data_IF_123104937354
#
_entry.id   IF_123104937354
#
_cell.length_a   1.000
_cell.length_b   1.000
_cell.length_c   1.000
_cell.angle_alpha   90.00
_cell.angle_beta   90.00
_cell.angle_gamma   90.00
#
_symmetry.space_group_name_H-M   'P 1'
#
loop_
_entity.id
_entity.type
_entity.pdbx_description
1 polymer ?
#
# COMPACT_ATOMS: atom_id res chain seq x y z
N UNK A 1 44.87 -21.83 6.16
CA UNK A 1 43.94 -21.02 6.09
C UNK A 1 43.25 -20.41 4.55
N UNK A 2 43.26 -21.57 4.06
CA UNK A 2 42.94 -21.64 2.64
C UNK A 2 41.22 -22.17 2.82
N UNK A 3 40.99 -22.94 3.73
CA UNK A 3 39.64 -23.23 4.21
C UNK A 3 38.92 -22.44 5.12
N UNK A 4 39.19 -21.24 5.82
CA UNK A 4 38.75 -20.00 6.40
C UNK A 4 38.23 -19.22 5.33
N UNK A 5 38.69 -18.79 3.93
CA UNK A 5 38.14 -17.78 3.19
C UNK A 5 36.74 -18.27 1.95
N UNK A 6 36.95 -19.94 2.75
CA UNK A 6 35.61 -20.80 1.48
C UNK A 6 34.33 -20.27 2.73
N UNK A 7 34.26 -20.45 3.52
CA UNK A 7 33.67 -19.84 4.88
C UNK A 7 32.92 -19.07 4.93
N UNK A 8 33.77 -17.58 4.53
CA UNK A 8 33.75 -16.42 4.41
C UNK A 8 32.54 -15.71 3.28
N UNK A 9 32.47 -16.79 2.53
CA UNK A 9 31.96 -16.63 0.67
C UNK A 9 30.57 -17.07 0.87
N UNK A 10 29.87 -18.04 2.00
CA UNK A 10 29.14 -18.29 1.93
C UNK A 10 27.98 -17.65 3.05
N UNK A 11 28.34 -16.34 3.65
CA UNK A 11 27.75 -15.96 4.20
C UNK A 11 26.86 -14.83 3.15
N UNK A 12 26.90 -14.67 2.17
CA UNK A 12 26.74 -13.21 1.13
C UNK A 12 25.48 -13.40 0.62
N UNK A 13 24.77 -14.49 0.47
CA UNK A 13 23.93 -15.67 -0.58
C UNK A 13 22.55 -15.04 0.07
N UNK A 14 22.02 -14.25 1.21
CA UNK A 14 20.53 -14.18 1.56
C UNK A 14 20.50 -13.15 2.28
N UNK A 15 20.34 -12.06 1.03
CA UNK A 15 19.59 -10.89 1.24
C UNK A 15 18.73 -10.63 0.39
N UNK A 16 18.05 -11.73 -0.55
CA UNK A 16 17.98 -10.88 -1.78
C UNK A 16 16.15 -10.90 -1.80
N UNK A 17 15.93 -11.05 -0.59
CA UNK A 17 14.19 -11.16 -0.56
C UNK A 17 13.62 -10.11 0.15
N UNK A 18 14.08 -8.44 0.29
CA UNK A 18 13.47 -7.59 0.53
C UNK A 18 13.12 -6.00 -0.23
N UNK A 19 13.46 -6.27 -1.08
CA UNK A 19 13.55 -5.08 -2.23
C UNK A 19 11.94 -5.14 -2.97
N UNK A 20 11.06 -4.84 -2.70
CA UNK A 20 9.66 -5.04 -4.09
C UNK A 20 10.09 -3.67 -4.95
N UNK A 21 10.87 -4.32 -6.06
CA UNK A 21 10.81 -2.78 -7.10
C UNK A 21 9.71 -2.17 -7.52
N UNK A 22 8.82 -2.06 -7.41
CA UNK A 22 7.47 -1.91 -7.93
C UNK A 22 7.02 -0.16 -7.69
N UNK A 23 8.39 0.63 -6.73
CA UNK A 23 8.37 1.91 -6.56
C UNK A 23 8.74 2.77 -7.51
N UNK A 24 9.29 2.10 -8.62
CA UNK A 24 10.25 3.23 -9.87
C UNK A 24 9.61 2.95 -11.14
N UNK A 25 8.34 2.61 -11.63
CA UNK A 25 7.72 3.12 -12.74
C UNK A 25 6.86 4.24 -12.52
N UNK A 26 7.12 5.29 -13.10
CA UNK A 26 6.90 6.89 -13.49
C UNK A 26 5.05 6.58 -13.63
N UNK A 27 4.54 6.89 -11.81
CA UNK A 27 3.10 6.88 -12.67
C UNK A 27 2.55 8.34 -12.14
N UNK A 28 3.09 9.28 -12.38
CA UNK A 28 2.72 10.91 -12.40
C UNK A 28 1.16 11.09 -12.01
N UNK A 29 -0.07 10.41 -12.51
CA UNK A 29 -0.90 10.84 -12.28
C UNK A 29 -1.53 9.26 -10.81
N UNK A 30 -1.08 8.23 -11.01
CA UNK A 30 -1.33 7.77 -9.45
C UNK A 30 -0.67 8.43 -8.09
N UNK A 31 0.80 8.91 -8.38
CA UNK A 31 1.08 10.15 -7.28
C UNK A 31 0.15 11.13 -7.17
N UNK A 32 -0.14 11.32 -8.03
CA UNK A 32 -1.37 12.94 -7.57
C UNK A 32 -2.84 12.33 -7.24
N UNK A 33 -3.16 11.30 -7.73
CA UNK A 33 -3.97 10.36 -6.86
C UNK A 33 -3.69 10.39 -5.71
N UNK A 34 -2.92 9.92 -5.46
CA UNK A 34 -2.00 9.22 -3.93
C UNK A 34 -2.65 10.35 -2.77
N UNK A 35 -1.67 12.19 -3.17
CA UNK A 35 -1.81 13.05 -2.73
C UNK A 35 -3.41 13.25 -2.41
N UNK A 36 -4.27 13.20 -3.77
CA UNK A 36 -5.33 13.71 -3.38
C UNK A 36 -6.23 13.38 -2.51
N UNK A 37 -5.89 11.85 -2.19
CA UNK A 37 -6.58 10.63 -1.14
C UNK A 37 -6.00 11.31 0.20
N UNK A 38 -4.76 11.60 0.28
CA UNK A 38 -3.86 11.83 1.57
C UNK A 38 -4.72 13.18 2.28
N UNK A 39 -4.92 14.21 1.49
CA UNK A 39 -5.19 15.45 1.36
C UNK A 39 -6.46 15.31 2.15
N UNK A 40 -7.78 14.32 1.28
CA UNK A 40 -9.04 13.79 1.69
C UNK A 40 -8.94 13.38 3.46
N UNK A 41 -8.01 12.61 3.32
CA UNK A 41 -7.67 11.73 4.64
C UNK A 41 -7.09 12.86 6.14
N UNK A 42 -6.38 13.17 5.35
CA UNK A 42 -5.59 14.89 6.10
C UNK A 42 -6.36 15.50 7.14
N UNK A 43 -7.37 15.57 6.03
CA UNK A 43 -8.52 16.69 6.77
C UNK A 43 -9.48 16.33 7.68
N UNK A 44 -9.27 14.81 8.07
CA UNK A 44 -10.35 14.25 9.28
C UNK A 44 -9.17 13.53 9.95
N UNK A 45 -8.23 13.04 10.30
CA UNK A 45 -7.50 12.60 10.45
C UNK A 45 -6.60 13.26 11.59
N UNK A 46 -5.93 14.55 10.76
CA UNK A 46 -4.75 15.44 11.74
C UNK A 46 -3.94 14.52 11.39
N UNK A 47 -3.32 14.54 10.29
CA UNK A 47 -2.16 13.57 10.10
C UNK A 47 -0.78 14.57 10.64
N UNK A 48 -0.02 14.03 11.36
CA UNK A 48 1.30 14.94 11.35
C UNK A 48 2.39 14.93 10.28
N UNK A 49 3.31 15.95 10.11
CA UNK A 49 3.80 15.63 9.26
C UNK A 49 5.02 14.62 8.23
N UNK A 50 5.02 13.29 9.52
CA UNK A 50 5.51 12.60 9.02
C UNK A 50 4.90 11.27 8.46
N UNK A 51 3.29 11.22 9.43
CA UNK A 51 2.36 10.51 8.81
C UNK A 51 1.80 11.07 7.54
N UNK A 52 1.89 12.28 6.95
CA UNK A 52 1.37 12.48 5.60
C UNK A 52 2.06 11.97 4.71
N UNK A 53 3.25 11.94 4.90
CA UNK A 53 4.14 11.10 3.48
C UNK A 53 4.41 9.63 3.38
N UNK A 54 4.26 9.48 4.69
CA UNK A 54 4.36 7.57 4.69
C UNK A 54 3.02 7.12 4.22
N UNK A 55 2.08 7.74 4.71
CA UNK A 55 0.53 8.17 3.92
C UNK A 55 0.52 8.11 2.49
N UNK A 56 0.70 8.93 2.14
CA UNK A 56 0.63 8.68 0.34
C UNK A 56 1.57 7.78 0.15
N UNK A 57 2.77 7.40 0.27
CA UNK A 57 3.53 6.85 -0.38
C UNK A 57 2.60 5.00 0.20
N UNK A 58 1.98 5.01 1.16
CA UNK A 58 1.42 3.66 1.28
C UNK A 58 0.06 4.03 0.58
N UNK A 59 -0.81 5.04 0.16
CA UNK A 59 -1.65 5.05 -0.87
C UNK A 59 -1.31 4.44 -2.15
N UNK A 60 -0.54 5.34 -2.82
CA UNK A 60 0.56 5.14 -3.89
C UNK A 60 0.78 3.66 -4.08
N UNK A 61 1.19 3.08 -3.40
CA UNK A 61 1.75 1.75 -3.38
C UNK A 61 0.48 0.76 -3.55
N UNK A 62 -0.72 0.80 -2.83
CA UNK A 62 -1.51 0.38 -2.87
C UNK A 62 -2.30 0.55 -4.51
N UNK A 63 -2.91 2.23 -4.60
CA UNK A 63 -2.99 2.63 -6.00
C UNK A 63 -2.29 1.22 -7.44
N UNK A 64 -1.00 1.33 -7.30
CA UNK A 64 -0.63 0.85 -8.44
C UNK A 64 -1.16 -0.99 -8.31
N UNK A 65 -0.87 -1.40 -6.86
CA UNK A 65 -1.56 -2.36 -6.82
C UNK A 65 -3.10 -2.85 -7.67
N UNK A 66 -3.92 -1.98 -6.99
CA UNK A 66 -5.25 -1.86 -7.68
C UNK A 66 -5.58 -1.58 -9.14
N UNK A 67 -4.51 -1.03 -9.39
CA UNK A 67 -4.54 -1.04 -11.21
C UNK A 67 -4.26 -2.16 -11.89
N UNK A 68 -3.23 -2.98 -11.24
CA UNK A 68 -2.83 -4.47 -11.52
C UNK A 68 -4.22 -4.89 -11.64
N UNK A 69 -4.45 -5.22 -10.25
CA UNK A 69 -5.85 -6.04 -10.78
C UNK A 69 -6.90 -5.69 -11.23
N UNK A 70 -6.87 -4.10 -11.61
CA UNK A 70 -8.64 -4.47 -12.34
C UNK A 70 -7.76 -4.08 -13.52
N UNK A 71 -6.77 -4.67 -14.17
CA UNK A 71 -6.04 -4.72 -15.52
C UNK A 71 -6.15 -6.54 -15.84
N UNK A 72 -6.26 -7.32 -14.87
CA UNK A 72 -5.88 -8.43 -14.89
C UNK A 72 -7.36 -9.42 -14.74
N UNK A 73 -7.84 -8.58 -13.59
CA UNK A 73 -9.87 -9.06 -12.84
C UNK A 73 -10.68 -9.00 -13.65
N UNK A 74 -12.00 -9.60 -13.18
CA UNK A 74 -12.81 -8.80 -13.74
C UNK A 74 -14.14 -9.89 -12.93
N UNK A 75 -15.13 -9.04 -13.04
CA UNK A 75 -16.77 -9.23 -12.66
C UNK A 75 -16.28 -9.76 -10.98
N UNK A 76 -16.93 -10.72 -10.40
CA UNK A 76 -16.58 -10.76 -8.50
C UNK A 76 -15.04 -11.30 -8.38
N UNK A 77 -14.12 -11.86 -9.09
CA UNK A 77 -12.62 -12.17 -8.91
C UNK A 77 -12.09 -10.64 -9.04
N UNK A 78 -12.52 -9.95 -9.78
CA UNK A 78 -12.23 -8.45 -9.21
C UNK A 78 -12.56 -7.85 -8.56
N UNK A 79 -13.68 -8.36 -7.61
CA UNK A 79 -14.33 -7.48 -6.43
C UNK A 79 -13.57 -8.04 -5.34
N UNK A 80 -13.20 -9.48 -5.11
CA UNK A 80 -12.66 -10.04 -4.31
C UNK A 80 -11.52 -9.81 -3.90
N UNK A 81 -10.89 -9.79 -4.68
CA UNK A 81 -9.11 -9.19 -4.92
C UNK A 81 -9.14 -8.06 -4.61
N UNK A 82 -9.90 -7.19 -5.17
CA UNK A 82 -10.10 -5.43 -4.70
C UNK A 82 -10.39 -5.60 -2.85
N UNK A 83 -11.42 -5.87 -2.56
CA UNK A 83 -11.70 -5.93 -1.36
C UNK A 83 -10.59 -6.66 0.02
N UNK A 84 -9.67 -7.83 -0.67
CA UNK A 84 -8.79 -7.95 0.37
C UNK A 84 -7.60 -7.35 0.12
N UNK A 85 -7.43 -6.48 -1.15
CA UNK A 85 -6.33 -5.44 -1.32
C UNK A 85 -6.85 -4.29 -0.69
N UNK A 86 -7.81 -3.93 -0.34
CA UNK A 86 -8.32 -2.95 0.85
C UNK A 86 -8.19 -3.36 2.31
N UNK A 87 -8.68 -4.48 2.72
CA UNK A 87 -8.38 -4.87 3.76
C UNK A 87 -6.77 -5.14 4.31
N UNK A 88 -5.63 -5.57 3.25
CA UNK A 88 -4.32 -5.21 3.58
C UNK A 88 -3.89 -3.75 3.95
N UNK A 89 -4.34 -2.98 2.93
CA UNK A 89 -4.26 -1.94 3.14
C UNK A 89 -4.36 -0.95 4.45
N UNK A 90 -5.47 -1.57 5.58
CA UNK A 90 -5.74 -1.08 6.76
C UNK A 90 -4.81 -1.31 7.69
N UNK A 91 -4.62 -3.04 7.50
CA UNK A 91 -3.38 -3.40 8.22
C UNK A 91 -2.58 -2.89 8.30
N UNK A 92 -1.51 -2.60 6.85
CA UNK A 92 -0.12 -1.88 6.78
C UNK A 92 -0.97 -0.52 7.30
N UNK A 93 -1.61 0.26 7.34
CA UNK A 93 -1.58 1.92 7.93
C UNK A 93 -2.08 1.71 9.46
N UNK A 94 -1.98 0.39 10.21
CA UNK A 94 -1.83 0.81 11.78
C UNK A 94 0.00 0.88 11.64
N UNK A 95 0.62 0.79 10.98
CA UNK A 95 1.99 1.32 10.95
C UNK A 95 2.78 2.63 11.14
N UNK A 96 1.38 3.29 10.97
CA UNK A 96 1.40 4.89 10.41
C UNK A 96 0.75 5.74 11.42
N UNK A 97 -0.78 4.75 11.35
CA UNK A 97 -1.75 6.12 12.01
C UNK A 97 -1.97 5.29 13.52
N UNK A 98 -2.25 6.50 14.45
CA UNK A 98 -2.36 6.16 15.76
C UNK A 98 -3.75 5.29 15.65
N UNK A 99 -4.12 4.63 16.78
CA UNK A 99 -4.99 3.93 17.19
C UNK A 99 -6.61 4.40 17.05
N UNK A 100 -6.60 5.95 17.28
CA UNK A 100 -7.74 6.73 17.07
C UNK A 100 -8.13 7.15 15.46
N UNK A 101 -6.71 7.47 14.84
CA UNK A 101 -6.44 7.35 13.18
C UNK A 101 -7.41 6.14 12.71
N UNK A 102 -6.63 5.21 12.90
CA UNK A 102 -6.80 4.17 12.58
C UNK A 102 -8.51 3.56 12.46
N UNK A 103 -9.11 3.79 13.74
CA UNK A 103 -10.27 3.65 13.77
C UNK A 103 -11.14 4.69 13.03
N UNK A 104 -11.34 5.89 13.04
CA UNK A 104 -11.73 6.71 12.39
C UNK A 104 -11.20 6.59 10.54
N UNK A 105 -10.50 6.07 10.18
CA UNK A 105 -10.01 5.84 8.88
C UNK A 105 -10.79 4.53 8.40
N UNK A 106 -11.00 3.70 9.36
CA UNK A 106 -12.10 2.37 8.71
C UNK A 106 -13.55 2.93 8.58
N UNK A 107 -13.73 4.23 9.29
CA UNK A 107 -15.37 4.45 9.16
C UNK A 107 -15.39 5.17 7.61
N UNK A 108 -14.45 5.98 7.65
CA UNK A 108 -14.66 6.61 6.29
C UNK A 108 -14.12 5.82 4.95
N UNK A 109 -13.07 4.94 4.74
CA UNK A 109 -12.82 4.49 4.10
C UNK A 109 -13.47 4.29 2.69
N UNK A 110 -14.70 4.00 2.97
CA UNK A 110 -15.83 3.50 1.37
C UNK A 110 -15.86 4.65 1.41
N UNK A 111 -15.92 6.21 1.63
CA UNK A 111 -16.03 7.12 1.39
C UNK A 111 -15.23 7.90 0.20
N UNK A 112 -13.88 7.53 1.20
CA UNK A 112 -13.13 8.47 -0.11
C UNK A 112 -12.42 7.04 -0.91
N UNK A 113 -12.33 6.23 -0.67
CA UNK A 113 -12.03 5.20 -1.79
C UNK A 113 -13.04 3.67 -1.93
N UNK A 114 -14.11 4.28 -2.44
CA UNK A 114 -14.87 2.92 -2.52
C UNK A 114 -15.06 1.97 -3.22
N UNK A 115 -15.31 0.74 -3.32
CA UNK A 115 -15.19 -0.44 -3.98
C UNK A 115 -16.79 -0.22 -4.83
N UNK A 116 -16.87 -0.95 -5.85
CA UNK A 116 -18.04 -1.11 -6.57
C UNK A 116 -18.61 -2.09 -5.92
N UNK A 117 -20.18 -2.20 -5.95
CA UNK A 117 -21.01 -3.14 -6.11
C UNK A 117 -21.52 -3.71 -7.13
N UNK A 118 -21.58 -4.96 -6.65
CA UNK A 118 -21.92 -6.13 -7.85
C UNK A 118 -23.27 -6.13 -7.18
N UNK A 119 -24.22 -5.71 -8.17
CA UNK A 119 -25.82 -5.85 -8.46
C UNK A 119 -26.15 -7.52 -8.40
N UNK A 120 -26.86 -8.46 -7.59
CA UNK A 120 -27.13 -9.24 -7.78
C UNK A 120 -28.34 -9.52 -8.82
#
# INVERSE_FOLDING_TARGET
MKNIILVMALVFSTTLFGQDPILQKDAPQLQKKAFDITEKYNAQLALDGKQVILFEKKVEEFLIRREKIEKELKGRDKLNALFNLQTQETLEMNNILTRPQLDLYKQIKQEIQPLATVDN
#
